data_IF_351167749324
#
_entry.id   IF_351167749324
#
_cell.length_a   1.000
_cell.length_b   1.000
_cell.length_c   1.000
_cell.angle_alpha   90.00
_cell.angle_beta   90.00
_cell.angle_gamma   90.00
#
_symmetry.space_group_name_H-M   'P 1'
#
loop_
_entity.id
_entity.type
_entity.pdbx_description
1 polymer ?
#
# COMPACT_ATOMS: atom_id res chain seq x y z
N UNK A 1 -6.01 53.83 21.06
CA UNK A 1 -6.78 52.94 20.06
C UNK A 1 -5.73 51.20 19.64
N UNK A 2 -6.70 50.69 20.88
CA UNK A 2 -6.24 49.43 21.03
C UNK A 2 -6.59 48.36 19.90
N UNK A 3 -5.61 47.95 19.01
CA UNK A 3 -5.87 47.38 18.18
C UNK A 3 -6.06 45.18 18.61
N UNK A 4 -7.07 45.16 18.86
CA UNK A 4 -6.82 43.43 19.10
C UNK A 4 -7.23 42.63 18.14
N UNK A 5 -6.03 42.41 17.67
CA UNK A 5 -5.95 41.27 16.83
C UNK A 5 -6.47 39.98 17.04
N UNK A 6 -8.05 39.46 16.44
CA UNK A 6 -8.30 37.97 16.43
C UNK A 6 -7.77 37.05 16.06
N UNK A 7 -7.81 35.95 16.95
CA UNK A 7 -7.14 35.25 16.80
C UNK A 7 -7.96 34.23 15.86
N UNK A 8 -7.47 33.58 14.62
CA UNK A 8 -8.38 33.06 13.77
C UNK A 8 -8.61 31.90 14.55
N UNK A 9 -9.65 31.51 14.59
CA UNK A 9 -10.20 29.89 15.10
C UNK A 9 -9.89 29.22 13.99
N UNK A 10 -8.84 28.29 14.21
CA UNK A 10 -8.22 26.76 13.70
C UNK A 10 -9.44 26.01 13.82
N UNK A 11 -10.43 26.39 13.10
CA UNK A 11 -11.66 24.90 13.29
C UNK A 11 -10.83 23.47 11.91
N UNK A 12 -10.16 22.84 13.16
CA UNK A 12 -10.24 21.93 13.38
C UNK A 12 -10.76 20.74 12.79
N UNK A 13 -11.33 20.15 11.96
CA UNK A 13 -12.48 19.55 11.73
C UNK A 13 -11.73 18.14 11.88
N UNK A 14 -12.65 17.88 13.62
CA UNK A 14 -12.32 16.43 14.39
C UNK A 14 -11.91 15.43 13.61
N UNK A 15 -11.11 14.66 13.67
CA UNK A 15 -10.54 13.08 13.29
C UNK A 15 -11.16 12.50 13.43
N UNK A 16 -12.85 12.50 13.84
CA UNK A 16 -14.19 11.76 14.30
C UNK A 16 -15.34 12.18 12.99
N UNK A 17 -14.85 12.68 12.19
CA UNK A 17 -15.73 13.10 10.69
C UNK A 17 -15.01 12.42 9.71
N UNK A 18 -13.62 12.00 9.58
CA UNK A 18 -13.19 11.46 8.39
C UNK A 18 -13.12 9.74 8.73
N UNK A 19 -13.59 9.23 7.84
CA UNK A 19 -14.00 7.89 7.80
C UNK A 19 -14.90 7.13 8.17
N UNK A 20 -15.72 7.80 8.72
CA UNK A 20 -16.98 7.62 9.56
C UNK A 20 -17.94 6.40 8.42
N UNK A 21 -18.10 6.34 7.01
CA UNK A 21 -18.42 5.11 5.99
C UNK A 21 -17.85 4.11 6.09
N UNK A 22 -16.75 4.04 6.20
CA UNK A 22 -15.22 3.49 6.67
C UNK A 22 -15.62 2.28 7.67
N UNK A 23 -15.12 2.78 8.78
CA UNK A 23 -15.83 2.41 9.83
C UNK A 23 -17.18 1.82 10.20
N UNK A 24 -18.25 2.13 9.22
CA UNK A 24 -19.24 1.72 9.23
C UNK A 24 -19.53 0.59 8.48
N UNK A 25 -18.71 0.47 7.22
CA UNK A 25 -18.34 -1.07 6.72
C UNK A 25 -17.62 -1.57 7.35
N UNK A 26 -16.89 -1.62 8.02
CA UNK A 26 -16.09 -2.57 8.97
C UNK A 26 -17.20 -3.01 10.42
N UNK A 27 -17.24 -1.93 10.86
CA UNK A 27 -18.74 -2.71 11.68
C UNK A 27 -19.60 -3.91 10.99
N UNK A 28 -20.17 -2.78 10.06
CA UNK A 28 -20.72 -4.03 9.30
C UNK A 28 -20.59 -5.40 9.00
N UNK A 29 -18.77 -5.38 8.64
CA UNK A 29 -18.14 -6.88 8.62
C UNK A 29 -18.30 -7.77 10.14
N UNK A 30 -17.84 -7.27 11.23
CA UNK A 30 -18.09 -7.36 12.65
C UNK A 30 -19.09 -7.94 12.92
N UNK A 31 -20.34 -7.31 12.52
CA UNK A 31 -21.51 -7.99 12.91
C UNK A 31 -22.31 -9.19 12.26
N UNK A 32 -21.77 -9.20 11.03
CA UNK A 32 -22.16 -10.32 10.06
C UNK A 32 -21.16 -11.76 10.62
N UNK A 33 -19.99 -11.46 11.40
CA UNK A 33 -19.41 -12.53 12.17
C UNK A 33 -20.40 -13.06 12.87
N UNK A 34 -21.61 -12.47 13.86
CA UNK A 34 -22.49 -12.99 14.37
C UNK A 34 -23.71 -13.82 13.83
N UNK A 35 -23.86 -13.26 13.02
CA UNK A 35 -25.44 -13.83 11.68
C UNK A 35 -25.24 -15.35 11.65
N UNK A 36 -26.33 -16.07 11.44
CA UNK A 36 -26.69 -17.82 12.06
C UNK A 36 -26.43 -18.25 10.55
N UNK A 37 -26.04 -17.48 9.55
CA UNK A 37 -26.10 -17.78 8.04
C UNK A 37 -24.72 -17.03 7.15
N UNK A 38 -23.27 -17.19 8.86
CA UNK A 38 -22.44 -16.58 8.52
C UNK A 38 -21.54 -17.54 7.99
N UNK A 39 -21.08 -17.61 6.70
CA UNK A 39 -19.82 -18.38 5.76
C UNK A 39 -18.63 -17.27 5.90
N UNK A 40 -17.53 -17.88 6.08
CA UNK A 40 -15.84 -17.55 6.58
C UNK A 40 -15.36 -16.94 5.39
N UNK A 41 -15.91 -18.21 4.05
CA UNK A 41 -14.71 -18.01 2.74
C UNK A 41 -15.69 -16.91 2.31
N UNK A 42 -17.00 -16.67 1.48
CA UNK A 42 -17.05 -15.42 1.30
C UNK A 42 -17.10 -14.18 2.38
N UNK A 43 -17.00 -14.64 3.26
CA UNK A 43 -16.89 -13.22 3.92
C UNK A 43 -15.37 -12.33 3.96
N UNK A 44 -14.40 -13.77 4.22
CA UNK A 44 -12.82 -13.22 3.89
C UNK A 44 -12.94 -12.50 2.74
N UNK A 45 -13.16 -12.84 1.78
CA UNK A 45 -13.21 -12.39 -0.02
C UNK A 45 -13.86 -10.89 0.01
N UNK A 46 -14.77 -10.75 0.99
CA UNK A 46 -15.80 -9.54 0.83
C UNK A 46 -15.01 -8.71 1.49
N UNK A 47 -14.03 -8.78 2.97
CA UNK A 47 -13.35 -8.23 3.89
C UNK A 47 -12.32 -7.79 3.61
N UNK A 48 -11.33 -8.96 2.62
CA UNK A 48 -10.61 -8.54 1.73
C UNK A 48 -10.09 -7.11 0.78
N UNK A 49 -11.53 -7.45 0.18
CA UNK A 49 -11.85 -6.20 -1.01
C UNK A 49 -12.33 -4.78 -0.05
N UNK A 50 -12.91 -4.16 0.68
CA UNK A 50 -12.88 -3.43 1.88
C UNK A 50 -11.49 -2.67 2.36
N UNK A 51 -11.02 -4.04 2.77
CA UNK A 51 -9.23 -3.73 3.33
C UNK A 51 -8.71 -2.80 2.37
N UNK A 52 -8.80 -3.79 1.66
CA UNK A 52 -7.61 -2.95 0.13
C UNK A 52 -8.02 -1.82 -0.58
N UNK A 53 -9.70 -1.44 -0.76
CA UNK A 53 -9.86 0.07 -1.01
C UNK A 53 -9.63 0.75 0.35
N UNK A 54 -9.73 0.35 1.58
CA UNK A 54 -9.74 1.81 2.52
C UNK A 54 -7.68 1.50 2.59
N UNK A 55 -7.29 0.38 2.91
CA UNK A 55 -5.55 0.57 3.60
C UNK A 55 -4.91 0.49 1.93
N UNK A 56 -5.13 0.16 1.24
CA UNK A 56 -4.29 -0.33 -0.28
C UNK A 56 -3.78 -1.70 -0.13
N UNK A 57 -3.61 -2.49 -1.30
CA UNK A 57 -3.13 -3.87 -1.37
C UNK A 57 -1.95 -3.98 -0.74
N UNK A 58 -2.06 -5.54 0.29
CA UNK A 58 -0.80 -5.86 0.33
C UNK A 58 -0.82 -5.46 2.27
N UNK A 59 -1.44 -5.44 2.82
CA UNK A 59 -1.58 -4.91 4.25
C UNK A 59 -1.55 -5.95 5.00
N UNK A 60 -0.68 -6.09 6.63
CA UNK A 60 -1.04 -7.16 7.63
C UNK A 60 -2.23 -7.60 7.52
N UNK A 61 -2.81 -6.56 8.10
CA UNK A 61 -4.43 -7.10 8.26
C UNK A 61 -5.06 -7.70 6.81
N UNK A 62 -4.59 -7.71 6.02
CA UNK A 62 -5.14 -8.22 4.73
C UNK A 62 -4.43 -9.84 4.59
N UNK A 63 -3.37 -9.76 5.01
CA UNK A 63 -2.49 -11.23 5.44
C UNK A 63 -3.38 -12.11 6.37
N UNK A 64 -3.54 -11.37 7.81
CA UNK A 64 -4.30 -12.01 8.81
C UNK A 64 -5.42 -12.36 8.23
N UNK A 65 -5.91 -11.79 7.65
CA UNK A 65 -7.71 -11.98 7.23
C UNK A 65 -7.74 -13.22 6.40
N UNK A 66 -6.68 -13.53 5.82
CA UNK A 66 -6.20 -14.39 4.72
C UNK A 66 -5.95 -15.66 4.90
N UNK A 67 -5.51 -15.84 6.66
CA UNK A 67 -4.96 -17.16 7.09
C UNK A 67 -6.00 -17.38 8.35
N UNK A 68 -7.21 -16.73 8.17
CA UNK A 68 -8.30 -17.18 9.12
C UNK A 68 -8.48 -18.79 8.67
N UNK A 69 -8.90 -19.56 9.30
CA UNK A 69 -9.23 -20.95 8.82
C UNK A 69 -10.31 -21.38 10.45
N UNK A 70 -11.03 -22.20 9.79
CA UNK A 70 -11.88 -23.20 11.09
C UNK A 70 -10.80 -24.74 11.30
N UNK A 71 -9.46 -24.22 12.12
CA UNK A 71 -8.63 -25.29 12.20
C UNK A 71 -9.51 -26.75 12.77
N UNK A 72 -9.44 -27.40 12.00
CA UNK A 72 -10.21 -29.08 11.86
C UNK A 72 -8.67 -29.84 12.28
N UNK A 73 -7.67 -29.95 13.09
CA UNK A 73 -6.62 -31.18 13.45
C UNK A 73 -7.26 -32.68 13.71
N UNK A 74 -6.64 -33.33 12.77
CA UNK A 74 -7.61 -34.56 13.38
C UNK A 74 -6.97 -34.97 14.87
N UNK A 75 -6.23 -34.03 15.55
CA UNK A 75 -6.11 -34.82 17.28
C UNK A 75 -7.59 -33.51 18.27
N UNK A 76 -7.96 -32.68 17.50
CA UNK A 76 -8.68 -31.42 18.31
C UNK A 76 -9.93 -32.37 18.18
N UNK A 77 -10.48 -33.55 17.66
CA UNK A 77 -11.96 -33.82 18.35
C UNK A 77 -11.72 -34.59 19.50
N UNK A 78 -10.51 -34.79 19.97
CA UNK A 78 -10.57 -35.51 21.44
C UNK A 78 -10.30 -34.34 23.17
N UNK A 79 -10.38 -33.65 22.43
CA UNK A 79 -10.05 -32.66 23.64
C UNK A 79 -11.28 -31.41 23.70
N UNK A 80 -12.62 -31.41 22.90
CA UNK A 80 -13.49 -30.25 22.80
C UNK A 80 -14.60 -30.65 24.14
N UNK A 81 -14.53 -31.05 25.24
CA UNK A 81 -15.27 -31.21 25.81
C UNK A 81 -15.14 -29.96 27.28
N UNK A 82 -14.45 -29.06 26.53
CA UNK A 82 -14.93 -27.91 27.48
C UNK A 82 -14.42 -26.13 27.27
N UNK A 83 -13.18 -25.97 26.07
CA UNK A 83 -12.91 -25.05 25.52
C UNK A 83 -13.50 -24.32 24.50
N UNK A 84 -13.47 -23.15 24.43
CA UNK A 84 -14.35 -22.30 23.46
C UNK A 84 -14.05 -23.13 21.78
N UNK A 85 -15.00 -23.24 21.08
CA UNK A 85 -14.80 -23.44 19.54
C UNK A 85 -14.03 -23.15 18.86
N UNK A 86 -13.40 -23.96 17.59
CA UNK A 86 -12.37 -23.27 16.42
C UNK A 86 -12.75 -21.89 16.27
N UNK A 87 -14.42 -22.76 15.80
CA UNK A 87 -15.02 -21.76 15.06
C UNK A 87 -15.23 -19.64 15.71
N UNK A 88 -15.29 -20.36 17.05
CA UNK A 88 -15.53 -18.92 17.82
C UNK A 88 -14.26 -18.37 18.20
N UNK A 89 -13.13 -18.80 17.87
CA UNK A 89 -11.50 -18.44 18.15
C UNK A 89 -11.25 -17.68 16.96
N UNK A 90 -11.58 -18.41 15.96
CA UNK A 90 -11.84 -17.65 14.42
C UNK A 90 -12.39 -16.16 14.41
N UNK A 91 -13.91 -16.39 14.78
CA UNK A 91 -14.68 -15.26 14.81
C UNK A 91 -13.84 -14.50 15.51
N UNK A 92 -13.46 -14.52 16.83
CA UNK A 92 -13.05 -13.64 17.80
C UNK A 92 -11.37 -13.44 17.35
N UNK A 93 -10.68 -14.02 16.65
CA UNK A 93 -9.17 -13.05 15.81
C UNK A 93 -10.28 -12.41 14.59
N UNK A 94 -11.24 -12.42 13.62
CA UNK A 94 -11.28 -12.10 12.71
C UNK A 94 -11.92 -10.73 13.27
N UNK A 95 -12.71 -10.78 14.40
CA UNK A 95 -13.26 -9.13 15.00
C UNK A 95 -12.32 -8.52 15.42
N UNK A 96 -11.30 -9.43 16.37
CA UNK A 96 -9.85 -8.40 17.10
C UNK A 96 -9.06 -7.70 15.72
N UNK A 97 -8.81 -8.38 14.81
CA UNK A 97 -8.67 -7.32 12.63
C UNK A 97 -9.58 -6.46 12.72
N UNK A 98 -10.48 -6.80 12.59
CA UNK A 98 -11.62 -5.49 11.84
C UNK A 98 -11.52 -4.52 13.09
N UNK A 99 -11.17 -4.32 14.93
CA UNK A 99 -11.71 -3.70 15.72
C UNK A 99 -10.22 -2.86 15.76
N UNK A 100 -9.00 -3.68 15.19
CA UNK A 100 -7.52 -2.82 15.16
C UNK A 100 -7.95 -2.13 14.04
N UNK A 101 -8.47 -2.14 12.61
CA UNK A 101 -8.71 -1.32 12.03
C UNK A 101 -9.70 -0.52 11.57
N UNK A 102 -10.61 -0.48 12.96
CA UNK A 102 -10.95 0.84 13.21
C UNK A 102 -10.59 1.59 13.88
N UNK A 103 -9.82 1.15 14.74
CA UNK A 103 -9.43 2.02 15.94
C UNK A 103 -8.07 2.74 14.96
N UNK A 104 -7.32 2.11 14.34
CA UNK A 104 -6.36 2.94 13.39
C UNK A 104 -7.26 3.81 12.66
N UNK A 105 -8.26 3.59 11.95
CA UNK A 105 -9.03 4.91 11.27
C UNK A 105 -9.17 5.98 12.37
N UNK A 106 -10.00 5.68 13.32
CA UNK A 106 -10.36 6.28 14.63
C UNK A 106 -9.12 7.68 14.96
N UNK A 107 -8.11 6.89 15.05
CA UNK A 107 -6.90 7.42 15.38
C UNK A 107 -6.33 8.17 14.44
N UNK A 108 -5.99 7.61 13.16
CA UNK A 108 -5.13 8.76 12.52
C UNK A 108 -6.24 8.87 11.29
N UNK A 109 -7.22 8.91 10.87
CA UNK A 109 -8.05 9.24 9.75
C UNK A 109 -7.96 8.00 8.40
N UNK A 110 -8.22 8.59 7.39
CA UNK A 110 -8.06 7.57 6.25
C UNK A 110 -6.66 7.54 5.62
N UNK A 111 -6.50 6.38 5.67
CA UNK A 111 -4.78 6.50 4.95
C UNK A 111 -4.48 6.97 3.79
N UNK A 112 -3.34 7.90 3.92
CA UNK A 112 -3.48 8.85 2.77
C UNK A 112 -2.23 7.95 1.27
N UNK A 113 -3.21 6.74 0.56
CA UNK A 113 -2.97 5.98 -0.73
C UNK A 113 -2.49 6.79 -1.63
N UNK A 114 -2.81 8.14 -1.63
CA UNK A 114 -2.71 9.14 -2.71
C UNK A 114 -0.35 9.47 -2.97
N UNK A 115 -0.26 9.27 -1.64
CA UNK A 115 1.25 8.67 -1.76
C UNK A 115 1.76 7.40 -2.79
N UNK A 116 1.59 6.61 -2.74
CA UNK A 116 1.84 5.38 -3.72
C UNK A 116 1.89 5.66 -4.48
N UNK A 117 0.73 6.56 -5.30
CA UNK A 117 0.43 7.08 -6.96
C UNK A 117 1.26 8.47 -7.22
N UNK A 118 1.58 8.98 -6.10
CA UNK A 118 2.85 10.22 -6.53
C UNK A 118 3.96 9.75 -6.06
N UNK A 119 4.25 8.53 -6.09
CA UNK A 119 5.92 7.46 -6.02
C UNK A 119 6.09 7.36 -7.09
N UNK A 120 4.92 6.61 -7.65
CA UNK A 120 4.85 6.17 -9.45
C UNK A 120 4.87 6.81 -10.68
N UNK A 121 3.63 8.06 -10.15
CA UNK A 121 4.09 8.89 -11.33
C UNK A 121 5.77 10.09 -10.90
N UNK A 122 6.08 10.22 -10.35
CA UNK A 122 7.67 10.83 -9.94
C UNK A 122 8.56 10.01 -10.03
N UNK A 123 8.17 8.66 -9.99
CA UNK A 123 9.36 7.38 -10.92
C UNK A 123 9.19 7.61 -12.34
N UNK A 124 8.07 7.42 -13.21
CA UNK A 124 7.25 7.49 -14.50
C UNK A 124 8.08 8.99 -14.86
N UNK A 125 7.94 9.84 -14.18
CA UNK A 125 8.40 11.01 -14.55
C UNK A 125 10.13 10.68 -15.07
N UNK A 126 10.69 10.94 -13.84
CA UNK A 126 12.54 10.55 -13.96
C UNK A 126 12.62 8.90 -15.02
N UNK A 127 12.09 7.90 -15.08
CA UNK A 127 11.97 7.26 -15.48
C UNK A 127 12.16 7.72 -17.29
N UNK A 128 11.26 8.67 -17.78
CA UNK A 128 11.14 8.84 -19.14
C UNK A 128 12.30 10.21 -19.64
N UNK A 129 12.08 10.96 -18.59
CA UNK A 129 13.55 11.99 -18.64
C UNK A 129 14.86 11.14 -18.85
N UNK A 130 14.84 9.62 -18.34
CA UNK A 130 16.67 8.93 -18.85
C UNK A 130 16.03 8.40 -20.10
N UNK A 131 14.74 7.55 -20.65
CA UNK A 131 14.37 7.28 -21.75
C UNK A 131 14.71 8.15 -22.98
N UNK A 132 14.11 9.73 -22.91
CA UNK A 132 14.46 10.16 -24.15
C UNK A 132 15.74 10.95 -24.40
N UNK A 133 16.78 10.50 -23.52
CA UNK A 133 18.02 10.87 -23.97
C UNK A 133 18.77 9.44 -24.71
N UNK A 134 18.02 8.24 -24.57
CA UNK A 134 18.27 7.57 -25.09
C UNK A 134 17.83 7.10 -26.44
N UNK A 135 18.95 6.52 -27.38
CA UNK A 135 18.41 6.60 -28.56
C UNK A 135 17.52 4.83 -28.64
N UNK A 136 16.51 4.97 -29.47
CA UNK A 136 15.83 4.15 -29.68
C UNK A 136 16.16 2.50 -29.88
N UNK A 137 17.53 2.57 -30.37
CA UNK A 137 18.65 1.09 -30.43
C UNK A 137 18.78 1.29 -29.08
N UNK A 138 19.01 1.90 -27.73
CA UNK A 138 19.87 1.88 -26.50
C UNK A 138 18.18 1.31 -25.62
N UNK A 139 17.79 2.20 -26.13
CA UNK A 139 16.07 1.55 -24.88
C UNK A 139 15.91 -0.10 -25.45
N UNK A 140 16.16 -0.47 -26.50
CA UNK A 140 15.76 -1.68 -27.45
C UNK A 140 16.45 -3.06 -26.66
N UNK A 141 18.13 -2.18 -26.68
CA UNK A 141 19.12 -3.04 -26.16
C UNK A 141 18.99 -3.41 -24.29
N UNK A 142 18.51 -2.04 -23.30
CA UNK A 142 17.95 -1.90 -22.20
C UNK A 142 16.75 -2.91 -21.64
N UNK A 143 15.80 -3.43 -22.84
CA UNK A 143 14.97 -4.49 -22.43
C UNK A 143 15.06 -5.73 -22.71
N UNK A 144 16.29 -5.89 -23.80
CA UNK A 144 16.88 -6.89 -23.94
C UNK A 144 17.34 -7.50 -22.68
N UNK A 145 18.57 -6.36 -22.21
CA UNK A 145 18.86 -6.57 -20.86
C UNK A 145 18.20 -7.52 -19.67
N UNK A 146 17.37 -6.71 -19.72
CA UNK A 146 16.13 -6.78 -18.33
C UNK A 146 15.48 -8.18 -18.45
N UNK A 147 15.22 -8.05 -19.51
CA UNK A 147 14.37 -9.47 -20.13
C UNK A 147 15.17 -10.68 -20.30
N UNK A 148 16.74 -10.94 -20.38
CA UNK A 148 17.34 -12.15 -20.39
C UNK A 148 17.44 -12.71 -19.56
N UNK A 149 17.64 -14.29 -19.61
CA UNK A 149 17.75 -15.35 -18.56
C UNK A 149 18.94 -15.03 -17.91
N UNK A 150 19.79 -13.70 -17.86
CA UNK A 150 21.30 -13.85 -17.64
C UNK A 150 21.06 -13.68 -15.59
N UNK A 151 21.71 -13.96 -14.92
CA UNK A 151 22.62 -13.67 -13.53
C UNK A 151 21.92 -12.25 -13.42
N UNK A 152 21.95 -11.51 -12.09
CA UNK A 152 21.93 -10.40 -11.50
C UNK A 152 23.02 -9.70 -12.15
N UNK A 153 24.39 -10.35 -11.21
CA UNK A 153 25.51 -9.84 -11.66
C UNK A 153 26.21 -9.51 -13.16
N UNK A 154 25.16 -10.13 -14.12
CA UNK A 154 25.53 -10.09 -15.47
C UNK A 154 24.79 -9.37 -16.20
N UNK A 155 23.60 -9.20 -15.96
CA UNK A 155 23.09 -7.55 -16.38
C UNK A 155 23.65 -6.57 -15.65
N UNK A 156 23.90 -6.45 -14.94
CA UNK A 156 24.73 -4.99 -13.92
C UNK A 156 25.27 -4.74 -15.19
N UNK A 157 26.46 -5.79 -15.21
CA UNK A 157 27.73 -5.76 -15.93
C UNK A 157 27.33 -4.97 -17.57
N UNK A 158 26.54 -5.90 -18.32
CA UNK A 158 25.85 -5.43 -19.31
C UNK A 158 25.38 -3.45 -19.52
N UNK A 159 24.11 -3.49 -18.37
CA UNK A 159 23.96 -2.32 -18.26
C UNK A 159 24.87 -1.36 -18.42
N UNK A 160 25.62 -1.30 -17.33
CA UNK A 160 27.14 -0.37 -17.32
C UNK A 160 27.52 -0.45 -18.21
N UNK A 161 28.06 -0.99 -19.27
CA UNK A 161 28.53 -0.97 -20.42
C UNK A 161 27.82 -0.29 -21.47
N UNK A 162 26.47 -0.39 -21.78
CA UNK A 162 25.39 0.40 -22.42
C UNK A 162 25.84 2.09 -22.38
N UNK A 163 25.50 2.29 -20.70
CA UNK A 163 25.07 3.19 -20.61
C UNK A 163 26.44 4.07 -20.57
N UNK A 164 27.89 3.57 -20.04
CA UNK A 164 28.62 3.86 -20.83
C UNK A 164 29.22 4.25 -21.96
N UNK A 165 28.46 4.01 -22.67
CA UNK A 165 28.73 4.02 -24.50
C UNK A 165 27.69 5.85 -25.03
N UNK A 166 26.70 6.01 -23.56
CA UNK A 166 26.47 7.09 -23.63
C UNK A 166 27.42 8.77 -23.91
N UNK A 167 28.67 8.37 -23.20
CA UNK A 167 29.73 9.36 -23.53
C UNK A 167 29.43 10.34 -22.26
N UNK A 168 29.68 11.22 -21.61
CA UNK A 168 30.09 11.85 -20.24
C UNK A 168 29.13 13.35 -21.04
N UNK A 169 28.80 13.57 -22.07
CA UNK A 169 27.49 14.81 -22.20
C UNK A 169 26.48 14.15 -22.21
N UNK A 170 25.94 12.76 -22.92
CA UNK A 170 24.76 12.43 -22.62
C UNK A 170 24.15 11.91 -21.08
N UNK A 171 25.41 11.92 -20.65
CA UNK A 171 25.34 11.23 -19.02
C UNK A 171 24.98 12.88 -18.29
N UNK A 172 25.68 13.88 -18.37
CA UNK A 172 25.49 14.93 -18.22
C UNK A 172 24.17 15.47 -18.12
N UNK A 173 23.39 15.60 -19.47
CA UNK A 173 21.89 15.65 -19.62
C UNK A 173 21.07 15.17 -19.23
N UNK A 174 21.32 13.76 -18.80
CA UNK A 174 20.07 13.16 -18.33
C UNK A 174 19.95 13.61 -16.91
N UNK A 175 21.28 13.80 -16.37
CA UNK A 175 21.41 14.47 -14.70
C UNK A 175 20.98 15.47 -14.72
N UNK A 176 20.97 16.82 -15.87
CA UNK A 176 20.68 18.16 -15.74
C UNK A 176 18.87 18.03 -15.80
N UNK A 177 18.45 17.17 -16.55
CA UNK A 177 16.97 16.82 -16.99
C UNK A 177 16.28 16.20 -15.49
N UNK A 178 16.72 15.53 -15.13
CA UNK A 178 16.30 14.76 -14.11
C UNK A 178 16.26 15.99 -12.93
N UNK A 179 16.99 16.40 -12.72
CA UNK A 179 17.43 17.35 -11.47
C UNK A 179 15.99 18.62 -11.80
N UNK A 180 15.88 19.11 -13.09
CA UNK A 180 15.21 20.02 -13.45
C UNK A 180 13.51 19.62 -13.41
N UNK A 181 13.30 18.37 -13.14
CA UNK A 181 11.88 17.69 -12.65
C UNK A 181 11.04 18.33 -11.98
N UNK A 182 9.98 19.07 -11.93
CA UNK A 182 9.21 19.71 -10.51
C UNK A 182 8.95 18.75 -9.71
N UNK A 183 8.74 17.69 -9.71
CA UNK A 183 8.85 15.99 -8.78
C UNK A 183 10.51 16.09 -7.55
N UNK A 184 11.42 16.52 -8.63
CA UNK A 184 12.61 16.41 -7.85
C UNK A 184 12.87 17.69 -7.29
N UNK A 185 12.47 18.84 -7.88
CA UNK A 185 13.08 20.15 -7.15
C UNK A 185 12.16 20.42 -5.67
N UNK A 186 10.31 20.12 -5.89
CA UNK A 186 9.55 19.82 -4.65
C UNK A 186 9.90 18.90 -3.82
N UNK A 187 11.18 17.55 -3.65
CA UNK A 187 11.56 17.02 -2.67
C UNK A 187 12.84 17.50 -2.46
N UNK A 188 13.78 18.48 -2.61
CA UNK A 188 14.87 19.12 -2.47
C UNK A 188 14.60 20.62 -2.11
N UNK A 189 13.68 20.94 -2.39
CA UNK A 189 13.25 22.45 -1.88
C UNK A 189 12.36 22.58 -0.74
N UNK A 190 12.03 21.95 -0.33
CA UNK A 190 11.43 21.26 0.73
C UNK A 190 11.66 20.98 2.43
#
# INVERSE_FOLDING_TARGET
MTHTRKNPIFIGIKPELMAQKEIKLLQQQIDKLYTSDFELAPWKKYTVVLLERIFGPGTEKIRMINELDFEFSSWSLRDASGNESYEERSIKEAQEILQAAIDELKVFGLPDNSKKDQTKEALLALLNCLLDELKGSQVKQLKAILSSGDSKIEKKRKMREMLQSLGETGAVEVLTNMLFLPETQAVLLK
#
